data_IF_405414506788
#
_entry.id   IF_405414506788
#
_cell.length_a   1.000
_cell.length_b   1.000
_cell.length_c   1.000
_cell.angle_alpha   90.00
_cell.angle_beta   90.00
_cell.angle_gamma   90.00
#
_symmetry.space_group_name_H-M   'P 1'
#
loop_
_entity.id
_entity.type
_entity.pdbx_description
1 polymer ?
2 non-polymer ?
3 non-polymer ?
4 non-polymer ?
5 water ?
#
# COMPACT_ATOMS: atom_id res chain seq x y z
N UNK A 1 -8.87 1.17 14.10
CA UNK A 1 -8.24 0.02 13.34
C UNK A 1 -9.13 -0.33 12.15
N UNK A 2 -8.60 -1.08 11.21
CA UNK A 2 -9.42 -1.65 10.15
C UNK A 2 -9.14 -3.15 10.09
N UNK A 3 -10.07 -3.91 9.54
CA UNK A 3 -9.95 -5.38 9.48
C UNK A 3 -10.35 -5.92 8.12
N UNK A 4 -9.78 -7.07 7.77
CA UNK A 4 -10.20 -7.79 6.56
C UNK A 4 -10.06 -9.28 6.80
N UNK A 5 -11.10 -10.02 6.45
CA UNK A 5 -11.13 -11.47 6.60
C UNK A 5 -11.15 -12.16 5.24
N UNK A 6 -10.20 -13.06 5.02
CA UNK A 6 -10.19 -13.83 3.78
C UNK A 6 -11.28 -14.91 3.75
N UNK A 7 -11.70 -15.40 4.92
CA UNK A 7 -12.77 -16.39 4.97
C UNK A 7 -14.08 -15.74 4.54
N UNK A 8 -14.58 -16.17 3.39
CA UNK A 8 -15.83 -15.67 2.83
C UNK A 8 -15.62 -14.39 2.05
N UNK A 9 -14.37 -14.00 1.84
CA UNK A 9 -14.09 -12.75 1.11
C UNK A 9 -14.59 -12.80 -0.32
N UNK A 10 -15.04 -11.67 -0.83
CA UNK A 10 -15.46 -11.51 -2.20
C UNK A 10 -15.18 -10.08 -2.65
N UNK A 11 -15.40 -9.76 -3.91
CA UNK A 11 -15.09 -8.39 -4.33
C UNK A 11 -15.75 -7.31 -3.47
N UNK A 12 -16.99 -7.55 -3.06
CA UNK A 12 -17.69 -6.58 -2.21
C UNK A 12 -16.99 -6.37 -0.88
N UNK A 13 -16.66 -7.46 -0.17
CA UNK A 13 -16.07 -7.32 1.16
C UNK A 13 -14.64 -6.75 1.09
N UNK A 14 -13.93 -7.07 0.00
CA UNK A 14 -12.62 -6.47 -0.19
C UNK A 14 -12.77 -4.96 -0.44
N UNK A 15 -13.74 -4.59 -1.27
CA UNK A 15 -14.02 -3.17 -1.53
C UNK A 15 -14.36 -2.41 -0.25
N UNK A 16 -15.14 -3.05 0.63
CA UNK A 16 -15.44 -2.45 1.93
C UNK A 16 -14.17 -2.23 2.75
N UNK A 17 -13.23 -3.18 2.69
CA UNK A 17 -11.98 -3.09 3.43
C UNK A 17 -11.15 -1.92 2.91
N UNK A 18 -11.05 -1.81 1.59
CA UNK A 18 -10.23 -0.78 0.98
C UNK A 18 -10.86 0.58 1.31
N UNK A 19 -12.20 0.65 1.27
CA UNK A 19 -12.90 1.87 1.72
C UNK A 19 -12.59 2.25 3.17
N UNK A 20 -12.63 1.27 4.06
CA UNK A 20 -12.31 1.47 5.48
C UNK A 20 -10.86 1.98 5.62
N UNK A 21 -9.97 1.39 4.83
CA UNK A 21 -8.55 1.73 4.90
C UNK A 21 -8.35 3.19 4.50
N UNK A 22 -8.92 3.58 3.36
CA UNK A 22 -8.88 4.98 2.93
C UNK A 22 -9.44 5.90 4.01
N UNK A 23 -10.58 5.52 4.56
CA UNK A 23 -11.32 6.37 5.51
C UNK A 23 -10.62 6.49 6.85
N UNK A 24 -9.69 5.57 7.12
CA UNK A 24 -8.95 5.59 8.39
C UNK A 24 -7.77 6.55 8.34
N UNK A 25 -7.48 7.08 7.15
CA UNK A 25 -6.33 7.95 6.97
C UNK A 25 -6.80 9.39 7.13
N UNK A 26 -6.17 10.13 8.05
CA UNK A 26 -6.65 11.48 8.30
C UNK A 26 -6.22 12.48 7.22
N UNK A 27 -7.05 13.49 7.01
CA UNK A 27 -6.74 14.59 6.09
C UNK A 27 -7.53 15.81 6.57
N UNK A 28 -7.02 16.99 6.28
CA UNK A 28 -7.75 18.21 6.62
C UNK A 28 -8.18 18.95 5.36
N UNK A 29 -7.61 18.53 4.23
CA UNK A 29 -7.75 19.23 2.98
C UNK A 29 -7.86 18.22 1.84
N UNK A 30 -8.63 18.56 0.80
CA UNK A 30 -8.59 17.83 -0.47
C UNK A 30 -8.03 18.76 -1.54
N UNK A 31 -7.27 18.17 -2.46
CA UNK A 31 -6.71 18.86 -3.59
C UNK A 31 -7.29 18.24 -4.85
N UNK A 32 -8.03 19.04 -5.61
CA UNK A 32 -8.79 18.54 -6.73
C UNK A 32 -9.67 17.35 -6.33
N UNK A 33 -10.30 17.50 -5.16
CA UNK A 33 -11.26 16.54 -4.60
C UNK A 33 -10.65 15.21 -4.13
N UNK A 34 -9.32 15.16 -4.06
CA UNK A 34 -8.60 13.96 -3.60
C UNK A 34 -8.04 14.28 -2.20
N UNK A 35 -8.32 13.43 -1.19
CA UNK A 35 -7.73 13.64 0.13
C UNK A 35 -6.22 13.81 0.14
N UNK A 36 -5.75 14.85 0.86
CA UNK A 36 -4.33 15.17 0.96
C UNK A 36 -3.83 14.64 2.29
N UNK A 37 -2.98 13.61 2.25
CA UNK A 37 -2.44 13.09 3.51
C UNK A 37 -1.65 14.17 4.26
N UNK A 38 -1.58 14.01 5.58
CA UNK A 38 -0.95 15.03 6.43
C UNK A 38 0.58 15.06 6.30
N UNK A 39 1.18 16.24 6.55
CA UNK A 39 2.64 16.37 6.54
C UNK A 39 3.28 15.44 7.58
N UNK A 40 2.71 15.43 8.78
CA UNK A 40 3.20 14.59 9.86
C UNK A 40 2.11 14.41 10.89
N UNK A 41 2.26 13.34 11.67
CA UNK A 41 1.41 13.06 12.82
C UNK A 41 2.36 12.65 13.93
N UNK A 42 2.12 13.18 15.14
CA UNK A 42 2.99 12.89 16.28
C UNK A 42 2.50 11.74 17.13
N UNK A 43 3.45 10.94 17.59
CA UNK A 43 3.20 9.85 18.53
C UNK A 43 2.60 8.62 17.89
N UNK A 44 1.79 7.91 18.67
CA UNK A 44 1.23 6.65 18.22
C UNK A 44 0.14 6.84 17.16
N UNK A 45 -0.46 8.02 17.11
CA UNK A 45 -1.53 8.31 16.14
C UNK A 45 -1.06 8.27 14.69
N UNK A 46 0.26 8.24 14.50
CA UNK A 46 0.85 8.13 13.16
C UNK A 46 0.54 6.77 12.53
N UNK A 47 0.21 5.78 13.35
CA UNK A 47 0.12 4.39 12.85
C UNK A 47 -1.28 3.82 12.89
N UNK A 48 -1.74 3.36 11.74
CA UNK A 48 -2.98 2.62 11.65
C UNK A 48 -2.70 1.13 11.80
N UNK A 49 -3.53 0.44 12.57
CA UNK A 49 -3.44 -1.02 12.68
C UNK A 49 -4.45 -1.70 11.76
N UNK A 50 -3.94 -2.58 10.89
CA UNK A 50 -4.78 -3.37 9.98
C UNK A 50 -4.76 -4.81 10.45
N UNK A 51 -5.92 -5.31 10.86
CA UNK A 51 -6.04 -6.70 11.30
C UNK A 51 -6.44 -7.54 10.11
N UNK A 52 -5.55 -8.46 9.69
CA UNK A 52 -5.79 -9.30 8.53
C UNK A 52 -5.92 -10.73 8.98
N UNK A 53 -6.96 -11.41 8.51
CA UNK A 53 -7.21 -12.82 8.87
C UNK A 53 -7.15 -13.69 7.64
N UNK A 54 -6.32 -14.73 7.73
CA UNK A 54 -6.30 -15.71 6.66
C UNK A 54 -7.56 -16.56 6.66
N UNK A 55 -7.68 -17.42 5.64
CA UNK A 55 -8.89 -18.20 5.48
C UNK A 55 -9.23 -19.04 6.71
N UNK A 56 -8.19 -19.53 7.41
CA UNK A 56 -8.36 -20.31 8.65
C UNK A 56 -8.61 -19.47 9.90
N UNK A 57 -8.59 -18.15 9.76
CA UNK A 57 -8.90 -17.29 10.90
C UNK A 57 -7.68 -16.89 11.70
N UNK A 58 -6.49 -17.34 11.28
CA UNK A 58 -5.24 -16.84 11.87
C UNK A 58 -4.97 -15.41 11.47
N UNK A 59 -4.33 -14.65 12.33
CA UNK A 59 -4.26 -13.21 12.10
C UNK A 59 -2.88 -12.61 12.30
N UNK A 60 -2.61 -11.58 11.49
CA UNK A 60 -1.52 -10.65 11.76
C UNK A 60 -2.09 -9.23 11.86
N UNK A 61 -1.39 -8.36 12.57
CA UNK A 61 -1.76 -6.96 12.63
C UNK A 61 -0.64 -6.19 11.97
N UNK A 62 -0.99 -5.39 10.97
CA UNK A 62 -0.01 -4.64 10.19
C UNK A 62 -0.07 -3.16 10.57
N UNK A 63 1.08 -2.57 10.89
CA UNK A 63 1.17 -1.12 11.20
C UNK A 63 1.49 -0.31 9.94
N UNK A 64 0.65 0.69 9.67
CA UNK A 64 0.79 1.52 8.46
C UNK A 64 0.92 2.99 8.88
N UNK A 65 1.92 3.68 8.34
CA UNK A 65 2.09 5.10 8.64
C UNK A 65 1.00 5.86 7.87
N UNK A 66 0.17 6.62 8.58
CA UNK A 66 -1.01 7.26 7.97
C UNK A 66 -0.68 8.48 7.09
N UNK A 67 0.57 8.94 7.13
CA UNK A 67 1.00 10.07 6.30
C UNK A 67 1.38 9.62 4.90
N UNK A 68 1.77 8.35 4.74
CA UNK A 68 2.29 7.92 3.45
C UNK A 68 1.82 6.52 3.02
N UNK A 69 0.97 5.90 3.84
CA UNK A 69 0.45 4.52 3.63
C UNK A 69 1.59 3.51 3.51
N UNK A 70 2.74 3.80 4.12
CA UNK A 70 3.86 2.84 4.08
C UNK A 70 3.69 1.82 5.21
N UNK A 71 3.83 0.53 4.91
CA UNK A 71 3.81 -0.48 5.96
C UNK A 71 5.13 -0.45 6.72
N UNK A 72 5.06 -0.38 8.05
CA UNK A 72 6.28 -0.31 8.85
C UNK A 72 6.68 -1.66 9.41
N UNK A 73 5.70 -2.48 9.69
CA UNK A 73 5.95 -3.76 10.37
C UNK A 73 4.63 -4.41 10.70
N UNK A 74 4.68 -5.52 11.41
CA UNK A 74 3.47 -6.32 11.69
C UNK A 74 3.72 -7.19 12.92
N UNK A 75 2.65 -7.62 13.53
CA UNK A 75 2.69 -8.50 14.67
C UNK A 75 2.05 -9.83 14.30
N UNK A 76 2.76 -10.92 14.58
CA UNK A 76 2.22 -12.25 14.32
C UNK A 76 2.40 -13.06 15.59
N UNK A 77 1.27 -13.31 16.26
CA UNK A 77 1.21 -13.93 17.59
C UNK A 77 2.02 -13.04 18.52
N UNK A 78 3.08 -13.58 19.12
CA UNK A 78 3.84 -12.84 20.11
C UNK A 78 5.15 -12.23 19.60
N UNK A 79 5.34 -12.25 18.28
CA UNK A 79 6.54 -11.68 17.69
C UNK A 79 6.21 -10.50 16.79
N UNK A 80 6.92 -9.38 16.98
CA UNK A 80 6.77 -8.26 16.05
C UNK A 80 7.90 -8.28 15.06
N UNK A 81 7.63 -7.72 13.87
CA UNK A 81 8.58 -7.69 12.77
C UNK A 81 8.56 -6.31 12.15
N UNK A 82 9.72 -5.68 12.01
CA UNK A 82 9.82 -4.35 11.40
C UNK A 82 10.84 -4.28 10.30
N UNK A 83 10.58 -3.46 9.28
CA UNK A 83 11.59 -3.22 8.26
C UNK A 83 12.85 -2.60 8.84
N UNK A 84 13.97 -2.88 8.19
CA UNK A 84 15.25 -2.36 8.64
C UNK A 84 15.46 -0.98 8.03
N UNK A 85 14.78 -0.01 8.62
CA UNK A 85 14.91 1.40 8.18
C UNK A 85 14.47 2.33 9.29
N UNK A 86 14.98 3.57 9.29
CA UNK A 86 14.70 4.41 10.47
C UNK A 86 13.21 4.69 10.75
N UNK A 87 12.37 4.82 9.73
CA UNK A 87 10.96 5.08 9.98
C UNK A 87 10.29 3.91 10.69
N UNK A 88 10.74 2.69 10.38
CA UNK A 88 10.19 1.50 11.01
C UNK A 88 10.75 1.31 12.41
N UNK A 89 12.02 1.65 12.62
CA UNK A 89 12.55 1.60 13.97
C UNK A 89 11.75 2.56 14.86
N UNK A 90 11.50 3.78 14.35
CA UNK A 90 10.66 4.75 15.06
C UNK A 90 9.30 4.16 15.39
N UNK A 91 8.66 3.55 14.40
CA UNK A 91 7.35 2.92 14.61
C UNK A 91 7.39 1.90 15.77
N UNK A 92 8.48 1.15 15.85
CA UNK A 92 8.61 0.13 16.89
C UNK A 92 8.65 0.70 18.31
N UNK A 93 8.78 2.02 18.41
CA UNK A 93 8.67 2.71 19.69
C UNK A 93 7.21 2.89 20.13
N UNK A 94 6.28 2.73 19.18
CA UNK A 94 4.86 3.00 19.43
C UNK A 94 3.90 1.80 19.30
N UNK A 95 4.19 0.87 18.39
CA UNK A 95 3.27 -0.23 18.15
C UNK A 95 3.90 -1.56 18.49
N UNK A 96 3.03 -2.49 18.91
CA UNK A 96 3.39 -3.89 19.21
C UNK A 96 4.43 -4.01 20.32
N UNK A 97 4.49 -3.02 21.19
CA UNK A 97 5.42 -3.07 22.32
C UNK A 97 5.19 -4.27 23.28
N UNK A 98 3.99 -4.86 23.28
CA UNK A 98 3.68 -6.03 24.11
C UNK A 98 4.14 -7.37 23.52
N UNK A 99 4.69 -7.35 22.30
CA UNK A 99 5.30 -8.55 21.73
C UNK A 99 6.40 -9.05 22.65
N UNK A 100 6.47 -10.36 22.80
CA UNK A 100 7.54 -11.01 23.57
C UNK A 100 8.93 -10.83 22.95
N UNK A 101 8.99 -10.71 21.64
CA UNK A 101 10.26 -10.44 20.98
C UNK A 101 10.02 -9.63 19.71
N UNK A 102 11.04 -8.89 19.33
CA UNK A 102 11.01 -8.07 18.12
C UNK A 102 12.10 -8.53 17.17
N UNK A 103 11.71 -8.85 15.93
CA UNK A 103 12.68 -9.19 14.90
C UNK A 103 12.71 -8.05 13.89
N UNK A 104 13.90 -7.56 13.58
CA UNK A 104 14.09 -6.61 12.50
C UNK A 104 14.37 -7.39 11.23
N UNK A 105 13.49 -7.24 10.24
CA UNK A 105 13.70 -7.90 8.96
C UNK A 105 15.00 -7.48 8.29
N UNK A 106 15.61 -8.36 7.49
CA UNK A 106 16.95 -8.06 6.93
C UNK A 106 16.85 -7.29 5.60
N UNK A 107 15.90 -6.36 5.56
CA UNK A 107 15.73 -5.46 4.42
C UNK A 107 14.83 -4.33 4.86
N UNK A 108 14.96 -3.23 4.15
CA UNK A 108 13.98 -2.16 4.25
C UNK A 108 12.71 -2.51 3.47
N UNK A 109 11.74 -1.61 3.52
CA UNK A 109 10.42 -1.85 2.94
C UNK A 109 10.26 -1.39 1.50
N UNK A 110 11.31 -0.91 0.86
CA UNK A 110 11.08 -0.48 -0.51
C UNK A 110 11.11 -1.61 -1.52
N UNK A 111 10.40 -1.37 -2.62
CA UNK A 111 10.20 -2.37 -3.63
C UNK A 111 11.50 -2.97 -4.15
N UNK A 112 12.50 -2.12 -4.38
CA UNK A 112 13.78 -2.60 -4.89
C UNK A 112 14.40 -3.61 -3.92
N UNK A 113 14.50 -3.25 -2.65
CA UNK A 113 15.09 -4.14 -1.65
C UNK A 113 14.28 -5.41 -1.43
N UNK A 114 12.97 -5.28 -1.43
CA UNK A 114 12.11 -6.45 -1.24
C UNK A 114 12.22 -7.42 -2.42
N UNK A 115 12.29 -6.90 -3.63
CA UNK A 115 12.43 -7.74 -4.81
C UNK A 115 13.77 -8.45 -4.80
N UNK A 116 14.81 -7.76 -4.33
CA UNK A 116 16.13 -8.39 -4.23
C UNK A 116 16.04 -9.57 -3.24
N UNK A 117 15.41 -9.33 -2.10
CA UNK A 117 15.28 -10.36 -1.06
C UNK A 117 14.44 -11.53 -1.55
N UNK A 118 13.39 -11.23 -2.31
CA UNK A 118 12.48 -12.27 -2.76
C UNK A 118 13.06 -13.05 -3.94
N UNK A 119 14.05 -12.44 -4.60
CA UNK A 119 14.65 -13.08 -5.76
C UNK A 119 13.85 -12.93 -7.04
N UNK A 120 12.82 -12.08 -7.03
CA UNK A 120 12.05 -11.82 -8.23
C UNK A 120 11.42 -10.43 -8.21
N UNK A 121 11.15 -9.87 -9.38
CA UNK A 121 10.48 -8.58 -9.47
C UNK A 121 8.98 -8.72 -9.27
N UNK A 122 8.30 -7.61 -8.99
CA UNK A 122 6.86 -7.54 -8.75
C UNK A 122 6.14 -8.07 -9.97
N UNK A 123 6.73 -7.86 -11.14
CA UNK A 123 6.12 -8.22 -12.40
C UNK A 123 5.85 -9.71 -12.48
N UNK A 124 6.64 -10.49 -11.77
CA UNK A 124 6.52 -11.93 -11.81
C UNK A 124 5.80 -12.59 -10.63
N UNK A 125 5.27 -11.79 -9.71
CA UNK A 125 4.61 -12.34 -8.54
C UNK A 125 3.11 -12.19 -8.64
N UNK A 126 2.36 -13.28 -8.73
CA UNK A 126 0.92 -13.09 -8.82
C UNK A 126 0.35 -12.43 -7.57
N UNK A 127 -0.69 -11.62 -7.80
CA UNK A 127 -1.42 -10.98 -6.70
C UNK A 127 -2.90 -11.25 -6.86
N UNK A 128 -3.64 -10.99 -5.80
CA UNK A 128 -5.06 -11.35 -5.74
C UNK A 128 -5.44 -11.68 -4.32
N UNK A 129 -6.71 -12.02 -4.10
CA UNK A 129 -7.14 -12.45 -2.78
C UNK A 129 -6.49 -13.79 -2.34
N UNK A 130 -6.39 -14.78 -3.24
CA UNK A 130 -5.69 -15.99 -2.76
C UNK A 130 -4.23 -15.70 -2.40
N UNK A 131 -3.57 -14.84 -3.17
CA UNK A 131 -2.15 -14.49 -2.87
C UNK A 131 -2.06 -13.79 -1.50
N UNK A 132 -3.05 -12.97 -1.19
CA UNK A 132 -3.05 -12.29 0.10
C UNK A 132 -3.25 -13.28 1.24
N UNK A 133 -4.16 -14.25 1.05
CA UNK A 133 -4.31 -15.34 2.02
C UNK A 133 -2.96 -16.04 2.25
N UNK A 134 -2.28 -16.39 1.16
CA UNK A 134 -0.92 -16.97 1.27
C UNK A 134 0.04 -16.08 2.03
N UNK A 135 -0.04 -14.78 1.76
CA UNK A 135 0.93 -13.84 2.32
C UNK A 135 0.77 -13.76 3.83
N UNK A 136 -0.48 -13.68 4.28
CA UNK A 136 -0.78 -13.63 5.71
C UNK A 136 -0.21 -14.88 6.35
N UNK A 137 -0.45 -16.02 5.71
CA UNK A 137 -0.03 -17.30 6.28
C UNK A 137 1.49 -17.38 6.40
N UNK A 138 2.18 -16.89 5.38
CA UNK A 138 3.62 -16.90 5.39
C UNK A 138 4.19 -16.05 6.51
N UNK A 139 3.57 -14.90 6.75
CA UNK A 139 4.05 -13.98 7.75
C UNK A 139 3.87 -14.46 9.19
N UNK A 140 3.03 -15.46 9.38
CA UNK A 140 2.75 -16.01 10.70
C UNK A 140 4.02 -16.58 11.33
N UNK A 141 4.89 -17.17 10.51
CA UNK A 141 6.14 -17.72 11.00
C UNK A 141 7.31 -17.21 10.21
N UNK A 142 8.37 -16.82 10.91
CA UNK A 142 9.47 -16.15 10.29
C UNK A 142 10.23 -16.96 9.25
N UNK A 143 10.39 -16.36 8.08
CA UNK A 143 11.17 -16.88 6.99
C UNK A 143 11.44 -15.65 6.14
N UNK A 144 12.61 -15.06 6.27
CA UNK A 144 12.83 -13.77 5.65
C UNK A 144 12.69 -13.75 4.13
N UNK A 145 13.20 -14.76 3.46
CA UNK A 145 13.06 -14.80 2.02
C UNK A 145 11.61 -14.94 1.59
N UNK A 146 10.88 -15.82 2.25
CA UNK A 146 9.47 -16.00 1.93
C UNK A 146 8.68 -14.74 2.26
N UNK A 147 9.05 -14.15 3.38
CA UNK A 147 8.37 -12.94 3.83
C UNK A 147 8.50 -11.79 2.83
N UNK A 148 9.61 -11.70 2.10
CA UNK A 148 9.80 -10.60 1.15
C UNK A 148 8.74 -10.66 0.05
N UNK A 149 8.50 -11.85 -0.50
CA UNK A 149 7.46 -12.02 -1.51
C UNK A 149 6.08 -11.76 -0.91
N UNK A 150 5.84 -12.29 0.30
CA UNK A 150 4.56 -12.08 0.98
C UNK A 150 4.32 -10.59 1.16
N UNK A 151 5.35 -9.86 1.54
CA UNK A 151 5.22 -8.43 1.76
C UNK A 151 4.95 -7.67 0.46
N UNK A 152 5.57 -8.10 -0.65
CA UNK A 152 5.26 -7.53 -1.95
C UNK A 152 3.78 -7.71 -2.28
N UNK A 153 3.24 -8.89 -1.97
CA UNK A 153 1.79 -9.11 -2.16
C UNK A 153 0.97 -8.22 -1.23
N UNK A 154 1.33 -8.20 0.05
CA UNK A 154 0.59 -7.44 1.05
C UNK A 154 0.53 -5.94 0.74
N UNK A 155 1.69 -5.37 0.36
CA UNK A 155 1.76 -3.92 0.05
C UNK A 155 0.83 -3.58 -1.10
N UNK A 156 0.84 -4.41 -2.14
CA UNK A 156 0.07 -4.05 -3.34
C UNK A 156 -1.41 -4.27 -3.11
N UNK A 157 -1.78 -5.27 -2.31
CA UNK A 157 -3.20 -5.57 -2.14
C UNK A 157 -3.86 -4.72 -1.06
N UNK A 158 -3.08 -3.92 -0.32
CA UNK A 158 -3.65 -3.09 0.74
C UNK A 158 -3.33 -1.63 0.38
N UNK A 159 -2.11 -1.21 0.65
CA UNK A 159 -1.72 0.19 0.41
C UNK A 159 -1.93 0.66 -1.03
N UNK A 160 -1.52 -0.14 -2.02
CA UNK A 160 -1.57 0.36 -3.39
C UNK A 160 -3.02 0.43 -3.87
N UNK A 161 -3.81 -0.53 -3.44
CA UNK A 161 -5.25 -0.54 -3.76
C UNK A 161 -5.96 0.63 -3.08
N UNK A 162 -5.49 1.00 -1.89
CA UNK A 162 -6.06 2.20 -1.22
C UNK A 162 -5.74 3.45 -2.04
N UNK A 163 -4.53 3.51 -2.59
CA UNK A 163 -4.09 4.70 -3.31
C UNK A 163 -4.77 4.87 -4.67
N UNK A 164 -5.11 3.76 -5.33
CA UNK A 164 -5.60 3.78 -6.73
C UNK A 164 -6.80 2.88 -6.92
N UNK A 165 -7.92 3.47 -7.32
CA UNK A 165 -9.11 2.71 -7.64
C UNK A 165 -8.84 1.60 -8.68
N UNK A 166 -8.01 1.89 -9.67
CA UNK A 166 -7.64 0.92 -10.70
C UNK A 166 -7.01 -0.32 -10.04
N UNK A 167 -6.12 -0.10 -9.08
CA UNK A 167 -5.46 -1.25 -8.43
C UNK A 167 -6.45 -2.04 -7.56
N UNK A 168 -7.32 -1.36 -6.81
CA UNK A 168 -8.42 -2.02 -6.09
C UNK A 168 -9.23 -2.91 -7.05
N UNK A 169 -9.60 -2.36 -8.20
CA UNK A 169 -10.39 -3.12 -9.18
C UNK A 169 -9.63 -4.34 -9.71
N UNK A 170 -8.33 -4.17 -9.95
CA UNK A 170 -7.45 -5.26 -10.39
C UNK A 170 -7.49 -6.39 -9.37
N UNK A 171 -7.42 -6.06 -8.09
CA UNK A 171 -7.47 -7.10 -7.06
C UNK A 171 -8.86 -7.74 -7.02
N UNK A 172 -9.91 -6.94 -7.19
CA UNK A 172 -11.26 -7.50 -7.19
C UNK A 172 -11.44 -8.51 -8.30
N UNK A 173 -10.82 -8.24 -9.45
CA UNK A 173 -10.83 -9.14 -10.61
C UNK A 173 -10.08 -10.44 -10.27
N UNK A 174 -9.18 -10.36 -9.31
CA UNK A 174 -8.38 -11.49 -8.86
C UNK A 174 -8.89 -12.04 -7.52
N UNK A 175 -10.20 -12.03 -7.29
CA UNK A 175 -10.73 -12.47 -6.01
C UNK A 175 -10.53 -13.97 -5.83
N UNK A 176 -10.57 -14.72 -6.93
CA UNK A 176 -10.58 -16.17 -6.84
C UNK A 176 -9.49 -16.83 -7.67
N UNK A 177 -8.66 -16.00 -8.29
CA UNK A 177 -7.57 -16.45 -9.17
C UNK A 177 -6.51 -15.36 -9.19
N UNK A 178 -5.32 -15.67 -8.70
CA UNK A 178 -4.22 -14.71 -8.78
C UNK A 178 -3.74 -14.50 -10.19
N UNK A 179 -3.17 -13.32 -10.44
CA UNK A 179 -2.52 -13.04 -11.70
C UNK A 179 -1.51 -11.96 -11.42
N UNK A 180 -0.35 -12.00 -12.10
CA UNK A 180 0.65 -10.93 -11.97
C UNK A 180 0.02 -9.56 -12.26
N UNK A 181 0.51 -8.51 -11.60
CA UNK A 181 -0.07 -7.18 -11.86
C UNK A 181 0.07 -6.77 -13.32
N UNK A 182 -0.89 -6.00 -13.81
CA UNK A 182 -0.80 -5.44 -15.14
C UNK A 182 0.36 -4.43 -15.13
N UNK A 183 0.92 -4.16 -16.30
CA UNK A 183 1.96 -3.12 -16.43
C UNK A 183 1.45 -1.75 -15.92
N UNK A 184 0.16 -1.48 -16.15
CA UNK A 184 -0.48 -0.25 -15.67
C UNK A 184 -0.41 -0.16 -14.14
N UNK A 185 -0.71 -1.28 -13.48
CA UNK A 185 -0.59 -1.35 -12.02
C UNK A 185 0.81 -0.97 -11.50
N UNK A 186 1.83 -1.59 -12.09
CA UNK A 186 3.22 -1.32 -11.71
C UNK A 186 3.55 0.16 -11.92
N UNK A 187 3.10 0.68 -13.06
CA UNK A 187 3.31 2.09 -13.43
C UNK A 187 2.71 3.04 -12.38
N UNK A 188 1.46 2.79 -12.01
CA UNK A 188 0.81 3.61 -10.98
C UNK A 188 1.56 3.55 -9.65
N UNK A 189 1.96 2.34 -9.25
CA UNK A 189 2.69 2.20 -7.99
C UNK A 189 3.94 3.06 -8.01
N UNK A 190 4.67 2.96 -9.10
CA UNK A 190 5.93 3.64 -9.24
C UNK A 190 5.75 5.15 -9.34
N UNK A 191 4.54 5.57 -9.70
CA UNK A 191 4.26 6.98 -10.00
C UNK A 191 3.48 7.71 -8.92
N UNK A 192 3.21 7.05 -7.79
CA UNK A 192 2.33 7.66 -6.80
C UNK A 192 2.89 8.97 -6.25
N UNK A 193 4.17 8.98 -5.90
CA UNK A 193 4.77 10.18 -5.35
C UNK A 193 4.80 11.32 -6.38
N UNK A 194 5.23 10.98 -7.59
CA UNK A 194 5.23 11.92 -8.73
C UNK A 194 3.86 12.50 -9.00
N UNK A 195 2.84 11.65 -9.10
CA UNK A 195 1.48 12.13 -9.35
C UNK A 195 0.99 13.00 -8.21
N UNK A 196 1.24 12.58 -6.98
CA UNK A 196 0.82 13.33 -5.79
C UNK A 196 1.43 14.73 -5.84
N UNK A 197 2.73 14.78 -6.13
CA UNK A 197 3.42 16.06 -6.26
C UNK A 197 2.84 16.93 -7.37
N UNK A 198 2.65 16.37 -8.55
CA UNK A 198 2.20 17.16 -9.69
C UNK A 198 0.78 17.69 -9.50
N UNK A 199 -0.09 16.88 -8.89
CA UNK A 199 -1.47 17.30 -8.58
C UNK A 199 -1.46 18.48 -7.60
N UNK A 200 -0.56 18.44 -6.62
CA UNK A 200 -0.39 19.57 -5.72
C UNK A 200 0.20 20.81 -6.41
N UNK A 201 1.19 20.60 -7.28
CA UNK A 201 1.79 21.75 -7.99
C UNK A 201 0.81 22.38 -8.97
N UNK A 202 -0.16 21.59 -9.43
CA UNK A 202 -1.14 22.09 -10.41
C UNK A 202 -2.05 23.16 -9.77
N UNK A 203 -2.23 23.11 -8.44
CA UNK A 203 -2.88 24.22 -7.74
C UNK A 203 -1.87 25.36 -7.66
N UNK A 204 -2.22 26.48 -8.27
CA UNK A 204 -1.24 27.54 -8.49
C UNK A 204 -0.78 27.57 -9.93
N UNK A 205 -1.11 26.54 -10.70
CA UNK A 205 -0.67 26.45 -12.08
C UNK A 205 -1.86 26.11 -13.00
N UNK A 206 -3.06 26.53 -12.61
CA UNK A 206 -4.28 26.37 -13.43
C UNK A 206 -4.55 24.94 -13.82
N UNK A 207 -4.24 24.02 -12.91
CA UNK A 207 -4.53 22.61 -13.17
C UNK A 207 -3.51 21.88 -14.01
N UNK A 208 -2.41 22.55 -14.37
CA UNK A 208 -1.37 22.02 -15.26
C UNK A 208 -0.18 21.51 -14.42
N UNK A 209 0.25 20.28 -14.70
CA UNK A 209 1.46 19.73 -14.10
C UNK A 209 2.69 20.56 -14.48
N UNK A 210 3.54 20.87 -13.51
CA UNK A 210 4.84 21.47 -13.82
C UNK A 210 5.71 20.50 -14.62
N UNK A 211 5.59 19.21 -14.36
CA UNK A 211 6.32 18.18 -15.08
C UNK A 211 5.39 17.01 -15.39
N UNK A 212 5.29 16.62 -16.67
CA UNK A 212 4.43 15.51 -17.07
C UNK A 212 4.83 14.21 -16.40
N UNK A 213 3.83 13.40 -16.08
CA UNK A 213 4.03 12.06 -15.53
C UNK A 213 3.78 11.04 -16.63
N UNK A 214 4.71 10.11 -16.81
CA UNK A 214 4.55 9.06 -17.83
C UNK A 214 3.95 7.81 -17.19
N UNK A 215 2.83 7.33 -17.73
CA UNK A 215 2.20 6.08 -17.25
C UNK A 215 1.98 5.07 -18.37
N UNK A 216 1.87 3.80 -17.97
CA UNK A 216 1.41 2.77 -18.89
C UNK A 216 -0.11 2.61 -18.71
N UNK A 217 -0.86 2.63 -19.81
CA UNK A 217 -2.30 2.47 -19.73
C UNK A 217 -2.74 1.01 -19.75
N UNK A 218 -4.05 0.78 -19.70
CA UNK A 218 -4.64 -0.56 -19.72
C UNK A 218 -4.27 -1.41 -20.94
N UNK A 219 -3.89 -0.74 -22.02
CA UNK A 219 -3.56 -1.40 -23.28
C UNK A 219 -2.05 -1.68 -23.39
N UNK A 220 -1.29 -1.25 -22.40
CA UNK A 220 0.16 -1.46 -22.38
C UNK A 220 0.92 -0.34 -23.07
N UNK A 221 0.19 0.71 -23.44
CA UNK A 221 0.76 1.89 -24.11
C UNK A 221 1.25 2.95 -23.13
N UNK A 222 2.43 3.51 -23.38
CA UNK A 222 2.98 4.60 -22.57
C UNK A 222 2.28 5.92 -22.90
N UNK A 223 1.82 6.64 -21.87
CA UNK A 223 1.06 7.87 -22.04
C UNK A 223 1.60 8.98 -21.11
N UNK A 224 1.49 10.24 -21.56
CA UNK A 224 1.88 11.39 -20.75
C UNK A 224 0.67 12.01 -20.06
N UNK A 225 0.79 12.22 -18.76
CA UNK A 225 -0.25 12.91 -17.97
C UNK A 225 0.29 14.31 -17.69
N UNK A 226 -0.46 15.32 -18.12
CA UNK A 226 0.03 16.71 -18.10
C UNK A 226 -0.84 17.64 -17.29
N UNK A 227 -2.07 17.23 -16.98
CA UNK A 227 -2.98 18.06 -16.19
C UNK A 227 -4.07 17.29 -15.44
N UNK A 228 -4.80 18.00 -14.58
CA UNK A 228 -5.79 17.39 -13.68
C UNK A 228 -7.08 16.89 -14.36
N UNK A 229 -7.23 17.13 -15.66
CA UNK A 229 -8.41 16.59 -16.36
C UNK A 229 -8.22 15.13 -16.74
N UNK A 230 -7.00 14.61 -16.58
CA UNK A 230 -6.73 13.21 -16.90
C UNK A 230 -7.54 12.27 -16.01
N UNK A 231 -7.95 11.14 -16.59
CA UNK A 231 -8.73 10.14 -15.86
C UNK A 231 -8.00 9.64 -14.60
N UNK A 232 -6.67 9.62 -14.67
CA UNK A 232 -5.89 9.20 -13.51
C UNK A 232 -6.16 10.09 -12.31
N UNK A 233 -6.39 11.38 -12.58
CA UNK A 233 -6.63 12.35 -11.51
C UNK A 233 -8.09 12.43 -11.10
N UNK A 234 -9.00 12.38 -12.08
CA UNK A 234 -10.41 12.56 -11.81
C UNK A 234 -11.08 11.29 -11.28
N UNK A 235 -10.51 10.13 -11.64
CA UNK A 235 -11.21 8.82 -11.52
C UNK A 235 -10.31 7.64 -11.19
N UNK A 236 -9.18 7.89 -10.56
CA UNK A 236 -8.29 6.78 -10.19
C UNK A 236 -7.60 7.01 -8.84
N UNK A 237 -6.65 7.94 -8.79
CA UNK A 237 -5.97 8.25 -7.53
C UNK A 237 -6.93 8.67 -6.42
N UNK A 238 -6.71 8.13 -5.21
CA UNK A 238 -7.61 8.32 -4.07
C UNK A 238 -6.98 9.01 -2.88
N UNK A 239 -5.66 9.09 -2.88
CA UNK A 239 -4.88 9.65 -1.76
C UNK A 239 -3.66 10.36 -2.35
N UNK A 240 -3.34 11.53 -1.80
CA UNK A 240 -2.14 12.25 -2.19
C UNK A 240 -1.08 12.28 -1.10
N UNK A 241 0.13 11.82 -1.45
CA UNK A 241 1.28 12.00 -0.58
C UNK A 241 1.56 13.50 -0.48
N UNK A 242 1.69 14.02 0.73
CA UNK A 242 1.91 15.47 0.92
C UNK A 242 3.27 15.85 0.35
N UNK A 243 3.36 16.96 -0.40
CA UNK A 243 4.65 17.40 -0.97
C UNK A 243 5.72 17.66 0.08
N UNK A 244 5.31 17.99 1.29
CA UNK A 244 6.26 18.15 2.40
C UNK A 244 7.05 16.85 2.67
N UNK A 245 6.50 15.73 2.20
CA UNK A 245 7.13 14.42 2.34
C UNK A 245 7.76 13.89 1.05
N UNK A 246 7.90 14.76 0.04
CA UNK A 246 8.45 14.38 -1.25
C UNK A 246 9.78 15.08 -1.53
X LIG B 1 -4.95 18.07 -20.44
X LIG B 1 -4.32 18.60 -21.72
X LIG B 1 -5.10 18.09 -22.94
X LIG B 1 -5.11 16.56 -22.93
X LIG B 1 -5.64 16.03 -21.59
X LIG B 1 -5.41 14.53 -21.51
X LIG B 1 -3.19 20.76 -21.29
X LIG B 1 -3.33 22.25 -21.31
X LIG B 1 -4.27 20.06 -21.68
X LIG B 1 -4.52 18.52 -24.15
X LIG B 1 -5.92 16.11 -24.00
X LIG B 1 -4.98 16.64 -20.49
X LIG B 1 -6.33 14.00 -20.60
X LIG B 1 -2.14 20.22 -20.92
X LIG C 1 8.51 1.21 -1.79
X LIG C 1 8.11 2.65 -1.43
X LIG C 1 6.87 2.56 -0.53
X LIG C 1 5.79 1.85 -1.35
X LIG C 1 6.19 0.40 -1.24
X LIG C 1 9.26 1.34 -2.95
X LIG C 1 9.24 3.36 -0.94
X LIG C 1 7.15 1.77 0.62
X LIG C 1 4.49 2.10 -0.88
X LIG C 1 7.44 0.25 -1.92
X LIG D 1 -9.66 -16.15 -1.85
X LIG D 1 -9.63 -17.55 -2.06
X LIG D 1 -10.68 -15.81 -0.76
X LIG D 1 -10.35 -16.45 0.47
X LIG D 1 -12.08 -16.23 -1.22
X LIG D 1 -13.04 -15.95 -0.24
X LIG E 1 -11.96 10.59 -5.27
X LIG E 1 -13.04 9.71 -4.98
X LIG E 1 -12.20 11.03 -6.70
X LIG E 1 -11.58 10.14 -7.59
X LIG E 1 -11.78 12.48 -6.92
X LIG E 1 -12.59 13.06 -7.93
#
# INVERSE_FOLDING_TARGET
DVSFRLSGADPSSYGMFIKDLRNALPHTEKVYNIPLLLPSVSGAGRYLLMHLFNYDGNTITVAVDVTNVYIMGYLALTTSYFFNEPAADLASQYVFRSARRKITLPYSGNYERLQIAAGKPREKIPIGLPALDTAISTLLHYDSTAAAGALLVLIQTTAEAARFKYIEQQIQERAYRDEVPSSATISLENSWSGLSKQIQLAQGNNGVFRTPTVLVDSKGNRVQITNVTSNVVTSNIQLLLNTKNI
NAG C1 C2 C3 C4 C5 C6 C7 C8 N2 O3 O4 O5 O6 O7
RIP C1 C2 C3 C4 C5 O1 O2 O3 O4 O5
GOL C1 O1 C2 O2 C3 O3
GOL C1 O1 C2 O2 C3 O3
#
